data_IF_310284395422
#
_entry.id   IF_310284395422
#
_cell.length_a   1.000
_cell.length_b   1.000
_cell.length_c   1.000
_cell.angle_alpha   90.00
_cell.angle_beta   90.00
_cell.angle_gamma   90.00
#
_symmetry.space_group_name_H-M   'P 1'
#
loop_
_entity.id
_entity.type
_entity.pdbx_description
1 polymer ?
#
# COMPACT_ATOMS: atom_id res chain seq x y z
N UNK A 1 4.87 26.25 -7.67
CA UNK A 1 3.64 26.01 -7.69
C UNK A 1 2.72 27.06 -7.18
N UNK A 2 2.06 27.72 -8.02
CA UNK A 2 0.72 28.52 -7.63
C UNK A 2 0.34 28.20 -6.01
N UNK A 3 -0.01 29.33 -5.48
CA UNK A 3 -0.91 29.17 -4.18
C UNK A 3 -1.86 28.27 -4.06
N UNK A 4 -1.95 27.44 -3.38
CA UNK A 4 -3.43 26.22 -3.55
C UNK A 4 -4.12 27.01 -2.70
N UNK A 5 -4.45 28.04 -2.30
CA UNK A 5 -5.51 28.62 -1.20
C UNK A 5 -6.20 29.50 -1.93
N UNK A 6 -5.54 29.98 -3.40
CA UNK A 6 -5.83 30.77 -4.74
C UNK A 6 -7.10 29.42 -5.27
N UNK A 7 -6.47 28.30 -5.16
CA UNK A 7 -6.66 27.29 -6.12
C UNK A 7 -8.03 26.84 -5.93
N UNK A 8 -8.10 26.62 -4.63
CA UNK A 8 -8.88 25.66 -3.97
C UNK A 8 -10.25 27.15 -3.62
N UNK A 9 -10.05 28.35 -3.13
CA UNK A 9 -10.78 29.55 -3.79
C UNK A 9 -11.43 29.48 -4.62
N UNK A 10 -11.09 29.34 -6.13
CA UNK A 10 -11.28 29.60 -7.32
C UNK A 10 -12.75 28.12 -7.56
N UNK A 11 -12.17 27.21 -6.72
CA UNK A 11 -13.23 25.94 -6.81
C UNK A 11 -14.35 26.19 -6.22
N UNK A 12 -13.82 26.74 -5.13
CA UNK A 12 -15.40 26.80 -3.90
C UNK A 12 -15.76 28.17 -4.70
N UNK A 13 -15.56 28.76 -5.36
CA UNK A 13 -16.80 29.83 -5.76
C UNK A 13 -17.71 29.96 -7.17
N UNK A 14 -17.49 28.46 -7.85
CA UNK A 14 -18.56 27.99 -9.12
C UNK A 14 -19.28 27.46 -8.02
N UNK A 15 -20.55 28.57 -8.12
CA UNK A 15 -22.08 27.86 -7.77
C UNK A 15 -22.72 26.98 -8.93
N UNK A 16 -23.11 25.52 -8.60
CA UNK A 16 -23.57 24.69 -9.43
C UNK A 16 -25.22 25.30 -9.83
N UNK A 17 -25.90 25.99 -9.36
CA UNK A 17 -27.07 26.27 -9.36
C UNK A 17 -27.01 27.67 -10.74
N UNK A 18 -26.22 28.21 -10.84
CA UNK A 18 -25.84 29.15 -11.95
C UNK A 18 -25.49 28.56 -13.52
N UNK A 19 -25.43 27.49 -13.38
CA UNK A 19 -24.71 26.69 -14.83
C UNK A 19 -25.97 26.38 -15.56
N UNK A 20 -26.00 26.39 -17.09
CA UNK A 20 -26.66 25.83 -17.81
C UNK A 20 -26.50 24.34 -17.76
N UNK A 21 -27.53 23.61 -18.08
CA UNK A 21 -27.70 22.29 -18.31
C UNK A 21 -26.36 21.51 -18.87
N UNK A 22 -25.77 22.01 -20.01
CA UNK A 22 -24.87 21.73 -21.08
C UNK A 22 -23.74 21.75 -20.72
N UNK A 23 -23.21 23.21 -19.82
CA UNK A 23 -22.13 23.21 -19.44
C UNK A 23 -21.96 22.44 -17.74
N UNK A 24 -22.26 22.78 -16.88
CA UNK A 24 -22.71 21.72 -15.87
C UNK A 24 -22.23 20.36 -16.16
N UNK A 25 -23.00 19.51 -17.16
CA UNK A 25 -22.70 18.32 -17.44
C UNK A 25 -21.10 17.90 -17.69
N UNK A 26 -20.44 18.82 -18.55
CA UNK A 26 -19.27 19.05 -19.12
C UNK A 26 -18.58 18.94 -17.57
N UNK A 27 -18.66 20.43 -17.15
CA UNK A 27 -17.76 20.64 -15.67
C UNK A 27 -17.77 19.39 -14.89
N UNK A 28 -18.84 18.84 -14.83
CA UNK A 28 -18.89 17.87 -13.65
C UNK A 28 -17.85 16.36 -13.92
N UNK A 29 -17.57 16.45 -15.70
CA UNK A 29 -16.51 15.58 -15.76
C UNK A 29 -15.13 15.94 -16.01
N UNK A 30 -15.71 17.03 -16.37
CA UNK A 30 -14.09 17.78 -16.59
C UNK A 30 -13.32 17.86 -14.89
N UNK A 31 -14.19 18.39 -13.79
CA UNK A 31 -14.04 18.10 -12.57
C UNK A 31 -13.15 16.95 -11.51
N UNK A 32 -13.96 15.52 -12.04
CA UNK A 32 -13.77 14.51 -11.69
C UNK A 32 -11.77 14.09 -12.53
N UNK A 33 -11.45 14.53 -13.79
CA UNK A 33 -10.45 14.22 -14.32
C UNK A 33 -9.48 15.14 -13.46
N UNK A 34 -9.85 16.61 -13.20
CA UNK A 34 -8.78 17.49 -12.01
C UNK A 34 -8.44 16.82 -10.73
N UNK A 35 -9.46 16.10 -10.43
CA UNK A 35 -9.60 15.25 -9.00
C UNK A 35 -8.41 14.23 -9.00
N UNK A 36 -8.72 13.29 -10.41
CA UNK A 36 -7.78 12.31 -10.70
C UNK A 36 -6.10 12.65 -10.74
N UNK A 37 -6.07 13.67 -11.97
CA UNK A 37 -4.65 13.86 -11.76
C UNK A 37 -4.11 14.60 -10.63
N UNK A 38 -4.88 15.42 -9.35
CA UNK A 38 -4.54 15.74 -8.25
C UNK A 38 -4.46 15.00 -7.47
N UNK A 39 -4.99 13.69 -7.62
CA UNK A 39 -4.62 12.58 -6.96
C UNK A 39 -3.36 12.22 -7.08
N UNK A 40 -2.90 12.02 -8.41
CA UNK A 40 -1.61 11.26 -9.01
C UNK A 40 -0.49 11.85 -8.73
N UNK A 41 -0.67 13.56 -8.95
CA UNK A 41 0.22 14.23 -8.07
C UNK A 41 0.56 14.08 -6.70
N UNK A 42 -0.80 13.77 -5.59
CA UNK A 42 -0.53 13.67 -4.80
C UNK A 42 0.55 12.23 -4.15
N UNK A 43 -0.21 11.06 -4.74
CA UNK A 43 0.66 9.71 -4.73
C UNK A 43 2.09 9.77 -5.51
N UNK A 44 2.43 10.76 -6.31
CA UNK A 44 3.72 10.67 -6.37
C UNK A 44 4.62 11.36 -5.64
N UNK A 45 4.10 12.83 -4.86
CA UNK A 45 4.59 13.04 -4.28
C UNK A 45 4.60 12.59 -2.73
N UNK A 46 3.87 11.38 -2.03
CA UNK A 46 3.46 10.83 -1.00
C UNK A 46 4.79 9.48 -1.53
N UNK A 47 5.27 9.00 -2.48
CA UNK A 47 5.70 8.19 -3.01
C UNK A 47 7.40 8.72 -2.64
N UNK A 48 7.68 9.63 -2.92
CA UNK A 48 8.94 10.13 -2.59
C UNK A 48 9.41 10.94 -1.56
N UNK A 49 8.34 11.42 -0.53
CA UNK A 49 7.99 11.74 0.79
C UNK A 49 8.35 10.13 1.78
N UNK A 50 7.70 9.27 1.56
CA UNK A 50 8.33 8.09 1.90
C UNK A 50 9.72 7.72 1.62
N UNK A 51 9.58 7.60 0.39
CA UNK A 51 11.22 7.06 -0.23
C UNK A 51 12.75 8.13 0.36
N UNK A 52 12.06 8.98 0.74
CA UNK A 52 13.16 9.78 1.58
C UNK A 52 13.01 9.72 3.01
N UNK A 53 12.20 9.45 3.29
CA UNK A 53 11.83 8.95 5.00
C UNK A 53 11.45 10.47 5.80
N UNK A 54 10.96 11.18 4.67
CA UNK A 54 10.58 12.59 5.45
C UNK A 54 9.85 12.95 6.50
N UNK A 55 8.92 11.65 6.91
CA UNK A 55 7.73 11.38 8.19
C UNK A 55 8.61 11.40 9.00
N UNK A 56 10.03 11.24 9.25
CA UNK A 56 10.58 11.33 10.47
C UNK A 56 11.32 12.93 11.20
N UNK A 57 11.39 13.36 10.38
CA UNK A 57 11.50 14.60 11.12
C UNK A 57 11.14 15.14 11.90
N UNK A 58 9.65 14.82 12.18
CA UNK A 58 8.58 15.57 12.92
C UNK A 58 8.59 14.16 14.29
N UNK A 59 9.28 13.17 14.50
CA UNK A 59 9.67 12.47 15.18
C UNK A 59 8.45 11.17 15.24
N UNK A 60 8.28 10.88 13.74
CA UNK A 60 7.12 10.09 13.54
C UNK A 60 7.47 8.73 13.16
N UNK A 61 6.46 7.74 13.54
CA UNK A 61 7.03 6.54 13.64
C UNK A 61 6.72 5.68 12.46
N UNK A 62 6.34 6.43 11.24
CA UNK A 62 5.95 5.61 10.08
C UNK A 62 4.99 6.99 9.53
N UNK A 63 5.09 7.09 7.89
CA UNK A 63 4.47 7.40 6.83
C UNK A 63 2.78 7.68 6.65
N UNK A 64 2.67 6.52 7.31
CA UNK A 64 0.56 5.90 7.62
C UNK A 64 0.92 7.02 8.59
N UNK A 65 1.32 6.94 10.23
CA UNK A 65 1.25 8.07 11.50
C UNK A 65 1.49 9.24 11.02
N UNK A 66 2.11 9.79 9.93
CA UNK A 66 2.39 11.05 9.67
C UNK A 66 1.35 11.71 8.91
N UNK A 67 0.76 10.97 7.95
CA UNK A 67 -0.30 10.89 7.07
C UNK A 67 -1.68 11.07 8.18
N UNK A 68 -2.19 10.20 8.83
CA UNK A 68 -3.15 10.49 9.84
C UNK A 68 -3.20 11.99 10.64
N UNK A 69 -2.09 12.31 11.42
CA UNK A 69 -1.71 13.46 11.87
C UNK A 69 -2.28 14.62 10.84
N UNK A 70 -1.08 14.89 9.94
CA UNK A 70 -1.48 15.81 9.29
C UNK A 70 -2.00 16.58 8.18
N UNK A 71 -2.64 15.01 7.37
CA UNK A 71 -3.57 14.88 6.63
C UNK A 71 -5.22 14.45 6.99
N UNK A 72 -5.17 14.30 8.19
CA UNK A 72 -6.53 13.99 9.08
C UNK A 72 -7.14 12.49 8.15
N UNK A 73 -6.14 11.62 7.67
CA UNK A 73 -6.57 10.50 7.35
C UNK A 73 -7.10 9.41 7.99
N UNK A 74 -8.10 8.46 8.08
CA UNK A 74 -8.34 6.95 8.39
C UNK A 74 -6.90 5.79 8.10
N UNK A 75 -7.14 5.05 8.77
CA UNK A 75 -6.29 4.31 8.65
C UNK A 75 -6.42 3.10 7.15
N UNK A 76 -7.58 2.98 6.60
CA UNK A 76 -8.16 2.73 5.04
C UNK A 76 -7.34 3.36 4.53
N UNK A 77 -6.99 4.99 4.40
CA UNK A 77 -6.60 5.76 3.19
C UNK A 77 -5.23 5.65 3.15
N UNK A 78 -5.16 5.92 4.30
CA UNK A 78 -3.67 6.06 4.29
C UNK A 78 -2.78 4.60 4.10
N UNK A 79 -3.48 3.38 4.82
CA UNK A 79 -2.74 1.95 3.90
C UNK A 79 -3.12 2.41 2.33
N UNK A 80 -4.12 2.28 1.70
CA UNK A 80 -4.30 2.28 0.39
C UNK A 80 -3.23 3.30 -0.61
N UNK A 81 -3.40 4.77 -0.14
CA UNK A 81 -2.20 5.66 -0.39
C UNK A 81 -0.88 4.84 -0.51
N UNK A 82 -0.66 4.48 0.38
CA UNK A 82 0.91 3.95 0.28
C UNK A 82 1.23 2.70 -0.08
N UNK A 83 -0.03 1.92 -0.81
CA UNK A 83 0.12 0.39 -1.11
C UNK A 83 -0.01 1.39 -2.71
N UNK A 84 -0.65 1.84 -3.09
CA UNK A 84 -0.48 2.81 -4.60
C UNK A 84 1.12 3.37 -5.12
N UNK A 85 1.19 4.17 -4.13
CA UNK A 85 2.47 4.79 -4.02
C UNK A 85 3.53 3.46 -4.21
N UNK A 86 3.75 2.81 -3.66
CA UNK A 86 4.54 1.68 -3.56
C UNK A 86 4.04 0.90 -4.86
N UNK A 87 3.42 0.19 -5.26
CA UNK A 87 3.17 -0.09 -6.74
C UNK A 87 3.17 0.38 -7.74
N UNK A 88 3.17 1.64 -7.89
CA UNK A 88 3.03 2.38 -9.06
C UNK A 88 5.15 2.63 -9.18
N UNK A 89 6.14 2.19 -8.40
CA UNK A 89 6.97 2.32 -8.99
C UNK A 89 7.43 0.60 -9.64
N UNK A 90 6.85 -0.37 -9.39
CA UNK A 90 6.67 -1.41 -10.82
C UNK A 90 5.84 -1.71 -11.41
N UNK A 91 5.50 -1.02 -11.68
CA UNK A 91 3.96 -0.30 -12.93
C UNK A 91 3.83 0.63 -13.54
N UNK A 92 4.77 1.10 -14.49
CA UNK A 92 5.54 2.37 -15.16
C UNK A 92 4.34 2.56 -15.96
N UNK A 93 3.78 2.17 -17.08
CA UNK A 93 2.98 2.29 -17.77
C UNK A 93 1.25 2.57 -17.42
N UNK A 94 0.59 2.21 -16.00
CA UNK A 94 -0.05 2.31 -14.80
C UNK A 94 0.14 3.41 -14.43
N UNK A 95 1.49 3.68 -14.20
CA UNK A 95 2.03 5.08 -13.34
C UNK A 95 1.46 5.96 -14.20
N UNK A 96 2.28 6.20 -15.96
CA UNK A 96 1.91 6.99 -16.49
C UNK A 96 0.60 7.67 -16.62
N UNK A 97 -0.30 6.09 -16.78
CA UNK A 97 -1.87 6.59 -17.68
C UNK A 97 -2.35 7.47 -16.32
N UNK A 98 -2.17 6.83 -14.96
CA UNK A 98 -2.61 7.91 -13.66
C UNK A 98 -1.99 8.96 -13.70
N UNK A 99 -1.17 9.29 -13.77
CA UNK A 99 -0.11 10.71 -13.68
C UNK A 99 -1.05 11.11 -14.95
N UNK A 100 -1.62 11.21 -16.27
CA UNK A 100 -2.25 12.44 -17.02
C UNK A 100 -3.77 12.06 -16.75
N UNK A 101 -4.01 11.28 -15.69
CA UNK A 101 -5.91 11.92 -15.72
C UNK A 101 -6.53 10.67 -16.30
N UNK A 102 -5.81 9.53 -16.67
CA UNK A 102 -6.70 8.68 -18.12
C UNK A 102 -7.22 7.90 -17.12
N UNK A 103 -6.69 7.13 -16.06
CA UNK A 103 -7.36 6.48 -14.96
C UNK A 103 -7.33 7.05 -13.45
N UNK A 104 -7.76 6.48 -12.58
CA UNK A 104 -8.08 7.34 -11.46
C UNK A 104 -7.62 6.89 -10.60
N UNK A 105 -7.52 7.11 -8.94
CA UNK A 105 -6.55 6.33 -7.95
C UNK A 105 -7.52 4.84 -7.68
N UNK A 106 -8.51 4.99 -8.07
CA UNK A 106 -9.57 3.49 -7.48
C UNK A 106 -8.94 2.41 -8.72
N UNK A 107 -8.58 2.74 -10.03
CA UNK A 107 -8.16 1.43 -10.68
C UNK A 107 -6.76 1.39 -10.55
N UNK A 108 -5.77 2.12 -10.19
CA UNK A 108 -4.34 1.80 -9.39
C UNK A 108 -4.61 1.03 -8.43
N UNK A 109 -5.46 1.30 -7.18
CA UNK A 109 -5.88 0.49 -6.34
C UNK A 109 -6.38 -1.00 -6.54
N UNK A 110 -7.43 -0.81 -7.31
CA UNK A 110 -7.80 -2.10 -7.63
C UNK A 110 -6.52 -3.29 -8.21
N UNK A 111 -5.53 -2.78 -9.24
CA UNK A 111 -4.49 -3.43 -10.17
C UNK A 111 -3.52 -3.49 -8.48
N UNK A 112 -3.39 -2.53 -7.34
CA UNK A 112 -2.50 -3.16 -6.58
C UNK A 112 -1.87 -4.29 -6.23
N UNK A 113 -2.86 -5.44 -5.89
CA UNK A 113 -2.98 -6.33 -5.24
C UNK A 113 -2.43 -7.52 -6.36
N UNK A 114 -1.99 -7.23 -7.75
CA UNK A 114 -1.20 -7.94 -8.81
C UNK A 114 0.31 -7.83 -8.11
N UNK A 115 0.63 -6.82 -7.76
CA UNK A 115 1.81 -6.50 -7.37
C UNK A 115 2.86 -7.08 -5.59
N UNK A 116 1.60 -7.68 -5.11
CA UNK A 116 1.67 -8.45 -3.97
C UNK A 116 2.13 -9.58 -3.75
N UNK A 117 2.52 -10.16 -2.84
CA UNK A 117 3.24 -11.93 -2.77
C UNK A 117 3.63 -12.36 -3.71
N UNK A 118 4.94 -11.62 -4.03
CA UNK A 118 5.75 -12.42 -4.67
C UNK A 118 5.79 -12.20 -5.85
N UNK A 119 5.14 -11.59 -6.42
CA UNK A 119 4.81 -11.28 -8.55
C UNK A 119 5.60 -10.47 -8.76
N UNK A 120 6.25 -9.60 -8.12
CA UNK A 120 6.52 -8.61 -8.83
C UNK A 120 7.53 -8.45 -10.81
N UNK A 121 7.95 -9.82 -10.36
CA UNK A 121 8.70 -9.58 -12.04
C UNK A 121 7.21 -9.90 -12.88
N UNK A 122 6.32 -10.90 -12.46
CA UNK A 122 5.12 -11.38 -14.12
C UNK A 122 3.93 -9.87 -13.85
N UNK A 123 4.05 -9.06 -12.76
CA UNK A 123 3.16 -8.14 -12.52
C UNK A 123 3.88 -7.08 -13.98
N UNK A 124 4.87 -6.55 -13.80
CA UNK A 124 5.57 -6.22 -14.82
C UNK A 124 5.29 -6.17 -16.19
N UNK A 125 4.92 -7.34 -16.70
CA UNK A 125 5.37 -7.92 -17.71
C UNK A 125 2.92 -8.15 -17.96
N UNK A 126 2.63 -7.69 -16.83
CA UNK A 126 1.08 -7.61 -16.92
C UNK A 126 0.82 -5.92 -17.27
N UNK A 127 1.46 -5.14 -16.65
CA UNK A 127 1.37 -3.65 -16.51
C UNK A 127 0.50 -2.71 -17.99
N UNK A 128 1.60 -3.31 -19.18
CA UNK A 128 1.00 -2.66 -20.37
C UNK A 128 -0.75 -2.99 -20.29
N UNK A 129 -1.22 -4.55 -20.05
CA UNK A 129 -2.03 -4.90 -20.27
C UNK A 129 -2.91 -4.09 -19.28
N UNK A 130 -3.13 -4.20 -17.92
CA UNK A 130 -3.28 -3.02 -17.03
C UNK A 130 -3.78 -2.08 -17.36
N UNK A 131 -2.86 -1.44 -17.77
CA UNK A 131 -2.71 -0.01 -17.87
C UNK A 131 -4.27 0.07 -18.94
N UNK A 132 -4.28 -0.63 -20.37
CA UNK A 132 -4.59 -0.21 -21.28
C UNK A 132 -6.22 -0.90 -20.91
N UNK A 133 -6.50 -1.74 -20.13
CA UNK A 133 -7.69 -2.51 -19.97
C UNK A 133 -8.91 -1.29 -19.01
N UNK A 134 -7.86 -0.78 -18.52
CA UNK A 134 -8.16 0.48 -17.15
C UNK A 134 -8.74 1.51 -17.65
N UNK A 135 -8.24 1.65 -19.02
CA UNK A 135 -9.03 2.86 -20.07
C UNK A 135 -10.73 2.78 -20.65
N UNK A 136 -11.29 1.40 -20.46
CA UNK A 136 -12.32 1.01 -21.05
C UNK A 136 -13.47 0.61 -19.98
N UNK A 137 -12.61 -0.07 -18.99
CA UNK A 137 -13.62 -0.78 -16.94
C UNK A 137 -13.57 0.37 -16.38
N UNK A 138 -14.79 0.57 -15.63
CA UNK A 138 -14.46 0.42 -14.75
C UNK A 138 -13.72 -0.24 -13.41
N UNK A 139 -13.12 0.77 -11.69
CA UNK A 139 -12.81 -0.09 -10.87
C UNK A 139 -12.84 -1.47 -10.54
N UNK A 140 -14.07 -1.77 -10.37
CA UNK A 140 -14.87 -2.99 -10.16
C UNK A 140 -14.43 -3.73 -10.85
N UNK A 141 -14.65 -4.09 -12.27
CA UNK A 141 -13.95 -4.45 -13.73
C UNK A 141 -13.10 -4.79 -13.66
N UNK A 142 -11.98 -4.00 -13.33
CA UNK A 142 -10.18 -3.85 -13.19
C UNK A 142 -9.77 -4.77 -11.69
N UNK A 143 -10.80 -5.03 -11.07
CA UNK A 143 -10.52 -5.70 -9.49
C UNK A 143 -10.92 -7.15 -10.30
N UNK A 144 -11.82 -7.46 -11.08
CA UNK A 144 -12.31 -8.83 -11.48
C UNK A 144 -11.06 -9.45 -12.35
N UNK A 145 -10.49 -8.72 -13.08
CA UNK A 145 -9.59 -8.57 -14.18
C UNK A 145 -7.93 -9.48 -13.24
N UNK A 146 -7.76 -8.49 -12.39
CA UNK A 146 -6.67 -8.79 -11.39
C UNK A 146 -6.99 -10.28 -10.55
N UNK A 147 -8.00 -10.05 -9.79
CA UNK A 147 -8.61 -11.21 -9.33
C UNK A 147 -7.97 -12.53 -9.79
N UNK A 148 -8.59 -12.56 -11.34
CA UNK A 148 -8.50 -13.69 -12.45
C UNK A 148 -7.13 -13.60 -12.58
N UNK A 149 -6.14 -12.94 -13.08
CA UNK A 149 -4.88 -13.24 -13.22
C UNK A 149 -4.11 -13.44 -11.84
N UNK A 150 -3.98 -13.08 -11.06
CA UNK A 150 -3.45 -13.46 -9.29
C UNK A 150 -3.88 -15.10 -9.21
N UNK A 151 -4.83 -15.55 -9.68
CA UNK A 151 -5.58 -17.25 -9.58
C UNK A 151 -4.90 -17.79 -10.62
N UNK A 152 -4.88 -17.22 -11.80
CA UNK A 152 -4.03 -18.02 -13.12
C UNK A 152 -2.23 -17.91 -12.79
N UNK A 153 -1.92 -16.98 -12.34
CA UNK A 153 -0.29 -16.97 -11.85
C UNK A 153 0.11 -17.76 -10.62
N UNK A 154 -1.00 -18.02 -9.47
CA UNK A 154 -0.62 -18.98 -8.55
C UNK A 154 -0.77 -20.71 -9.15
N UNK A 155 -1.67 -20.52 -10.18
CA UNK A 155 -1.55 -22.24 -10.72
C UNK A 155 -0.47 -22.70 -11.65
N UNK A 156 -0.05 -21.91 -11.95
CA UNK A 156 1.33 -22.02 -13.50
C UNK A 156 2.43 -22.25 -12.35
N UNK A 157 2.84 -21.56 -11.25
CA UNK A 157 4.13 -21.33 -10.11
C UNK A 157 3.02 -22.60 -8.82
N UNK A 158 3.53 -23.45 -8.70
CA UNK A 158 3.42 -24.44 -7.73
C UNK A 158 4.42 -23.82 -6.66
N UNK A 159 3.63 -23.50 -5.50
CA UNK A 159 4.74 -23.25 -4.18
C UNK A 159 6.30 -24.62 -4.27
N UNK A 160 7.12 -23.74 -4.14
CA UNK A 160 8.24 -24.95 -4.24
C UNK A 160 8.46 -25.53 -3.13
N UNK A 161 8.59 -26.94 -3.34
CA UNK A 161 7.45 -28.31 -2.62
C UNK A 161 8.80 -27.95 -1.11
N UNK A 162 8.46 -28.17 -0.28
CA UNK A 162 8.74 -28.23 1.21
C UNK A 162 10.08 -29.25 1.05
N UNK A 163 11.48 -28.99 1.40
CA UNK A 163 12.29 -30.39 1.19
C UNK A 163 11.50 -31.82 2.46
N UNK A 164 11.50 -32.85 1.42
CA UNK A 164 11.30 -33.81 2.29
C UNK A 164 11.69 -34.28 3.48
N UNK A 165 11.21 -33.81 4.46
CA UNK A 165 11.56 -34.55 5.50
C UNK A 165 11.28 -36.12 5.57
N UNK A 166 12.52 -36.51 5.47
CA UNK A 166 13.10 -37.94 5.29
C UNK A 166 13.72 -37.94 6.31
N UNK A 167 12.95 -38.44 7.63
CA UNK A 167 13.79 -39.62 8.78
C UNK A 167 12.80 -40.13 10.06
N UNK A 168 12.51 -41.37 9.57
CA UNK A 168 11.60 -41.78 10.73
C UNK A 168 12.13 -42.06 12.35
N UNK A 169 11.20 -42.69 13.04
CA UNK A 169 12.20 -42.01 14.30
C UNK A 169 12.83 -42.89 15.15
N UNK A 170 13.99 -42.72 15.62
CA UNK A 170 15.05 -44.08 16.31
C UNK A 170 14.69 -43.84 17.69
N UNK A 171 14.23 -44.76 18.12
CA UNK A 171 13.73 -44.85 19.73
C UNK A 171 15.04 -45.39 20.18
N UNK A 172 15.78 -44.93 20.89
CA UNK A 172 16.61 -45.35 21.71
C UNK A 172 16.47 -45.18 23.68
N UNK A 173 15.76 -46.34 24.30
CA UNK A 173 15.98 -46.11 25.98
C UNK A 173 16.66 -45.90 26.13
N UNK A 174 16.82 -45.55 27.57
CA UNK A 174 17.77 -45.12 28.38
C UNK A 174 18.11 -46.13 29.22
N UNK A 175 19.63 -46.41 29.99
CA UNK A 175 19.49 -46.59 31.74
C UNK A 175 20.36 -45.41 32.67
N UNK A 176 19.54 -45.25 33.24
CA UNK A 176 20.07 -45.33 34.88
C UNK A 176 21.70 -44.22 34.88
N UNK A 177 21.46 -43.37 35.51
CA UNK A 177 22.18 -43.12 37.52
C UNK A 177 23.51 -42.62 37.25
N UNK A 178 23.66 -42.19 37.78
CA UNK A 178 24.09 -41.39 39.22
C UNK A 178 23.90 -40.34 39.94
N UNK A 179 23.15 -39.63 41.02
CA UNK A 179 23.14 -39.05 41.65
C UNK A 179 23.93 -38.06 42.73
N UNK A 180 24.00 -36.52 42.88
CA UNK A 180 23.87 -35.37 43.73
C UNK A 180 25.24 -35.06 44.21
N UNK A 181 25.28 -33.81 45.12
CA UNK A 181 24.43 -33.05 45.31
C UNK A 181 25.06 -31.64 45.42
N UNK A 182 23.71 -30.67 45.64
CA UNK A 182 23.57 -29.47 45.83
C UNK A 182 24.43 -28.05 46.09
N UNK A 183 24.63 -26.85 45.89
CA UNK A 183 25.63 -25.74 46.24
C UNK A 183 24.13 -25.00 46.36
N UNK A 184 23.89 -24.02 47.55
CA UNK A 184 23.05 -23.56 47.61
C UNK A 184 23.40 -22.08 47.39
N UNK A 185 22.88 -21.13 46.23
CA UNK A 185 23.12 -19.73 46.37
C UNK A 185 22.58 -19.02 47.18
N UNK A 186 22.59 -18.08 48.18
CA UNK A 186 21.92 -17.11 48.99
C UNK A 186 21.87 -15.92 47.89
N UNK A 187 20.67 -14.65 48.19
CA UNK A 187 20.62 -13.69 48.03
C UNK A 187 21.26 -12.97 49.00
N UNK A 188 21.70 -11.54 48.09
CA UNK A 188 22.17 -10.58 49.33
C UNK A 188 21.53 -9.63 49.60
N UNK A 189 21.35 -9.38 50.67
CA UNK A 189 20.27 -8.60 51.53
C UNK A 189 21.20 -7.10 51.15
N UNK A 190 20.80 -5.94 51.28
CA UNK A 190 20.79 -4.30 51.60
C UNK A 190 20.34 -3.41 51.07
N UNK A 191 18.98 -2.81 51.51
CA UNK A 191 18.19 -1.69 51.44
C UNK A 191 18.46 -0.71 52.38
N UNK A 192 19.07 0.46 52.52
CA UNK A 192 18.72 1.47 53.41
C UNK A 192 17.15 2.22 53.86
N UNK A 193 16.98 2.64 54.93
CA UNK A 193 15.77 2.78 54.68
C UNK A 193 16.52 4.73 55.87
N UNK A 194 15.59 5.87 54.86
CA UNK A 194 15.00 7.19 55.36
C UNK A 194 16.08 7.74 55.71
N UNK A 195 15.34 9.29 55.99
CA UNK A 195 15.04 9.57 55.89
C UNK A 195 13.75 10.50 54.62
#
# INVERSE_FOLDING_TARGET
MKDVDEQVAHLAAVDPADLPDGELAVLVTDMRRLVDATDACWIRLLAEFDRRGLWRRDGTRSAAAWLRRECRLVHPSTTAALLVASVLRVLPVTAEAFRVGSISFEHVRAIAPAAEGGRVDLVRNADPIFARAALWMNPRQMGNVVRTWIRLTETEHPEPAAPAENSTPVKNSAPAGNSAPAERLEPPEGAPSGP
#
